data_IF_120544120388
#
_entry.id   IF_120544120388
#
_cell.length_a   1.000
_cell.length_b   1.000
_cell.length_c   1.000
_cell.angle_alpha   90.00
_cell.angle_beta   90.00
_cell.angle_gamma   90.00
#
_symmetry.space_group_name_H-M   'P 1'
#
loop_
_entity.id
_entity.type
_entity.pdbx_description
1 polymer ?
#
# COMPACT_ATOMS: atom_id res chain seq x y z
N UNK A 1 38.74 44.48 -27.87
CA UNK A 1 37.68 43.49 -28.10
C UNK A 1 38.11 41.79 -27.81
N UNK A 2 37.05 41.45 -27.03
CA UNK A 2 37.34 40.22 -26.58
C UNK A 2 36.64 39.43 -26.93
N UNK A 3 36.01 39.21 -28.23
CA UNK A 3 34.12 38.18 -28.23
C UNK A 3 34.23 37.34 -27.37
N UNK A 4 33.56 37.30 -25.85
CA UNK A 4 33.37 36.55 -25.00
C UNK A 4 32.04 35.45 -25.88
N UNK A 5 32.64 34.08 -26.27
CA UNK A 5 31.68 33.13 -26.75
C UNK A 5 30.84 32.55 -25.92
N UNK A 6 29.55 32.50 -26.05
CA UNK A 6 28.05 32.31 -25.26
C UNK A 6 28.84 30.72 -25.29
N UNK A 7 29.79 30.26 -25.08
CA UNK A 7 30.19 28.33 -25.00
C UNK A 7 29.79 28.03 -23.59
N UNK A 8 30.17 29.08 -22.98
CA UNK A 8 30.65 28.61 -21.51
C UNK A 8 29.31 28.65 -20.76
N UNK A 9 28.25 29.63 -20.70
CA UNK A 9 27.05 29.19 -19.94
C UNK A 9 26.50 27.67 -20.02
N UNK A 10 26.67 26.65 -20.28
CA UNK A 10 26.28 25.04 -20.03
C UNK A 10 27.22 24.68 -19.35
N UNK A 11 27.98 24.86 -18.52
CA UNK A 11 28.58 23.72 -17.59
C UNK A 11 28.43 24.25 -16.25
N UNK A 12 27.20 24.69 -15.51
CA UNK A 12 26.98 24.82 -14.00
C UNK A 12 25.79 23.56 -13.76
N UNK A 13 26.42 22.47 -13.38
CA UNK A 13 25.66 21.59 -12.78
C UNK A 13 25.02 22.09 -11.46
N UNK A 14 24.79 23.23 -10.95
CA UNK A 14 23.56 23.67 -10.14
C UNK A 14 22.48 23.67 -10.46
N UNK A 15 21.83 23.69 -11.60
CA UNK A 15 20.23 22.83 -12.35
C UNK A 15 20.37 21.48 -12.78
N UNK A 16 21.19 20.70 -11.78
CA UNK A 16 20.26 19.26 -12.02
C UNK A 16 18.60 19.22 -12.24
N UNK A 17 18.11 18.24 -12.80
CA UNK A 17 16.52 18.95 -13.53
C UNK A 17 15.55 18.68 -12.40
N UNK A 18 15.22 19.89 -12.29
CA UNK A 18 14.04 20.10 -10.82
C UNK A 18 13.17 19.33 -10.83
N UNK A 19 12.72 18.62 -12.17
CA UNK A 19 11.52 17.60 -11.47
C UNK A 19 12.07 15.90 -11.96
N UNK A 20 13.18 15.63 -11.79
CA UNK A 20 13.69 14.17 -11.71
C UNK A 20 13.26 13.42 -9.82
N UNK A 21 12.14 14.17 -9.36
CA UNK A 21 11.56 13.20 -7.94
C UNK A 21 11.01 11.65 -8.66
N UNK A 22 11.96 11.01 -8.80
CA UNK A 22 11.33 9.30 -9.21
C UNK A 22 9.71 9.42 -7.86
N UNK A 23 8.62 9.63 -8.50
CA UNK A 23 7.28 9.44 -7.54
C UNK A 23 6.83 7.81 -7.24
N UNK A 24 8.05 7.31 -6.50
CA UNK A 24 8.11 6.32 -6.28
C UNK A 24 7.95 6.20 -4.87
N UNK A 25 6.86 5.36 -4.56
CA UNK A 25 5.90 5.10 -2.89
C UNK A 25 6.08 3.73 -2.53
N UNK A 26 6.83 2.70 -2.96
CA UNK A 26 6.28 1.43 -2.72
C UNK A 26 6.81 0.94 -1.54
N UNK A 27 8.20 1.89 -1.35
CA UNK A 27 8.73 1.70 0.06
C UNK A 27 7.53 2.17 1.51
N UNK A 28 6.78 3.57 0.91
CA UNK A 28 6.00 3.47 2.51
C UNK A 28 4.88 2.35 2.21
N UNK A 29 4.21 1.75 1.56
CA UNK A 29 3.57 0.49 0.27
C UNK A 29 3.88 -0.54 1.42
N UNK A 30 5.21 -0.79 1.27
CA UNK A 30 6.45 -2.38 2.16
C UNK A 30 5.40 -2.08 3.31
N UNK A 31 6.15 -1.22 3.88
CA UNK A 31 5.74 -0.90 5.66
C UNK A 31 4.50 -1.02 5.80
N UNK A 32 3.33 -0.25 5.03
CA UNK A 32 1.78 -0.71 5.67
C UNK A 32 1.54 -2.34 5.24
N UNK A 33 1.43 -2.68 4.20
CA UNK A 33 1.52 -4.19 3.86
C UNK A 33 2.10 -4.94 4.92
N UNK A 34 3.22 -4.77 5.48
CA UNK A 34 4.07 -5.42 6.64
C UNK A 34 3.31 -5.23 7.93
N UNK A 35 3.10 -3.88 8.14
CA UNK A 35 2.40 -3.45 9.48
C UNK A 35 0.54 -3.82 9.25
N UNK A 36 -0.28 -3.96 8.39
CA UNK A 36 -0.93 -4.93 8.21
C UNK A 36 -1.04 -6.46 8.41
N UNK A 37 -0.05 -7.02 7.82
CA UNK A 37 0.34 -8.62 8.11
C UNK A 37 0.68 -9.04 9.45
N UNK A 38 1.13 -8.24 10.49
CA UNK A 38 1.90 -8.55 11.50
C UNK A 38 -0.02 -8.30 12.44
N UNK A 39 -0.54 -6.97 12.09
CA UNK A 39 -1.73 -7.11 12.76
C UNK A 39 -3.01 -8.49 12.36
N UNK A 40 -3.06 -8.91 11.17
CA UNK A 40 -3.58 -9.92 10.69
C UNK A 40 -2.94 -11.10 11.53
N UNK A 41 -1.67 -11.23 11.32
CA UNK A 41 -1.06 -12.65 12.25
C UNK A 41 -1.04 -12.51 13.87
N UNK A 42 -1.42 -11.50 14.68
CA UNK A 42 -1.41 -11.30 16.09
C UNK A 42 -3.24 -11.29 16.32
N UNK A 43 -3.62 -10.69 15.68
CA UNK A 43 -5.26 -11.02 15.73
C UNK A 43 -6.22 -12.22 15.44
N UNK A 44 -5.91 -12.98 14.49
CA UNK A 44 -6.52 -14.07 13.88
C UNK A 44 -6.90 -15.16 14.46
N UNK A 45 -5.82 -15.33 15.69
CA UNK A 45 -6.35 -16.72 16.45
C UNK A 45 -7.66 -16.08 17.48
N UNK A 46 -7.67 -14.90 17.90
CA UNK A 46 -9.09 -14.23 18.57
C UNK A 46 -9.85 -14.08 17.62
N UNK A 47 -9.97 -13.95 16.72
CA UNK A 47 -11.07 -14.08 15.60
C UNK A 47 -11.76 -15.10 14.75
N UNK A 48 -11.10 -15.96 14.72
CA UNK A 48 -11.11 -17.33 13.72
C UNK A 48 -12.28 -17.52 13.37
N UNK A 49 -13.22 -17.71 14.75
CA UNK A 49 -14.91 -18.08 14.38
C UNK A 49 -15.84 -17.03 13.75
N UNK A 50 -15.42 -15.88 13.20
CA UNK A 50 -15.83 -14.67 13.30
C UNK A 50 -15.39 -14.28 11.67
N UNK A 51 -14.73 -15.78 11.03
CA UNK A 51 -14.03 -15.09 9.56
C UNK A 51 -14.99 -16.43 8.99
N UNK A 52 -15.25 -15.81 7.59
CA UNK A 52 -15.95 -16.87 6.94
C UNK A 52 -14.95 -17.81 6.04
N UNK A 53 -13.60 -17.22 5.80
CA UNK A 53 -12.80 -18.28 5.23
C UNK A 53 -12.07 -19.41 6.46
N UNK A 54 -11.47 -20.41 5.76
CA UNK A 54 -10.94 -21.76 6.09
C UNK A 54 -9.60 -21.34 6.26
N UNK A 55 -8.93 -22.09 7.95
CA UNK A 55 -7.96 -21.34 8.29
C UNK A 55 -7.08 -21.59 7.82
N UNK A 56 -6.72 -22.69 6.94
CA UNK A 56 -5.54 -22.88 6.00
C UNK A 56 -5.87 -21.72 4.95
N UNK A 57 -7.04 -21.39 4.47
CA UNK A 57 -7.01 -20.44 3.58
C UNK A 57 -6.58 -18.54 4.07
N UNK A 58 -7.26 -18.30 5.49
CA UNK A 58 -6.72 -17.14 5.86
C UNK A 58 -4.77 -17.38 6.44
N UNK A 59 -4.90 -18.57 6.88
CA UNK A 59 -3.30 -18.23 6.71
C UNK A 59 -2.58 -18.44 5.38
N UNK A 60 -2.83 -18.60 4.42
CA UNK A 60 -2.05 -18.57 3.39
C UNK A 60 -2.48 -17.21 2.97
N UNK A 61 -3.32 -16.36 2.89
CA UNK A 61 -3.56 -14.92 2.47
C UNK A 61 -2.70 -14.63 3.74
N UNK A 62 -2.72 -13.91 4.40
CA UNK A 62 -1.20 -13.76 5.58
C UNK A 62 -0.38 -13.77 5.05
N UNK A 63 0.14 -15.47 4.89
CA UNK A 63 1.69 -15.29 4.04
C UNK A 63 1.79 -14.59 2.83
N UNK A 64 0.76 -14.88 2.23
CA UNK A 64 1.03 -14.61 0.54
C UNK A 64 0.97 -12.76 0.57
N UNK A 65 0.23 -11.83 1.60
CA UNK A 65 0.56 -10.44 1.53
C UNK A 65 1.36 -10.25 1.94
N UNK A 66 2.37 -10.47 3.05
CA UNK A 66 3.91 -10.23 3.40
C UNK A 66 4.73 -10.59 2.49
N UNK A 67 4.88 -11.91 1.58
CA UNK A 67 5.74 -12.35 0.64
C UNK A 67 5.33 -10.90 -0.64
N UNK A 68 4.22 -10.76 -0.81
CA UNK A 68 3.76 -10.17 -2.17
C UNK A 68 4.69 -8.19 -1.78
N UNK A 69 4.74 -8.32 -0.24
CA UNK A 69 5.32 -7.10 0.18
C UNK A 69 6.93 -6.97 -0.11
N UNK A 70 7.31 -8.19 0.29
CA UNK A 70 8.75 -8.29 0.10
C UNK A 70 9.43 -8.23 -1.55
N UNK A 71 8.49 -8.21 -2.76
CA UNK A 71 9.13 -8.17 -3.87
C UNK A 71 8.77 -6.76 -4.29
N UNK A 72 8.36 -5.93 -3.60
CA UNK A 72 8.22 -4.33 -3.90
C UNK A 72 9.45 -3.80 -4.85
N UNK A 73 10.04 -3.80 -5.86
CA UNK A 73 10.79 -2.89 -6.58
C UNK A 73 10.41 -2.01 -7.13
N UNK A 74 11.05 -0.78 -7.33
CA UNK A 74 11.07 0.33 -8.56
C UNK A 74 11.29 -0.07 -9.53
N UNK A 75 11.66 -1.17 -9.96
CA UNK A 75 12.21 -1.41 -11.67
C UNK A 75 11.16 -2.55 -11.87
N UNK A 76 10.39 -2.89 -11.01
CA UNK A 76 9.17 -4.02 -10.90
C UNK A 76 8.06 -3.40 -11.13
N UNK A 77 7.26 -2.78 -12.21
CA UNK A 77 6.25 -2.40 -12.38
C UNK A 77 4.83 -3.12 -12.06
N UNK A 78 5.13 -4.54 -12.38
CA UNK A 78 4.16 -5.43 -12.12
C UNK A 78 3.88 -5.90 -10.18
N UNK A 79 4.62 -6.05 -9.60
CA UNK A 79 4.40 -5.61 -8.30
C UNK A 79 3.72 -4.32 -7.92
N UNK A 80 3.91 -3.65 -8.37
CA UNK A 80 3.46 -2.21 -7.07
C UNK A 80 1.40 -2.07 -8.72
N UNK A 81 1.37 -2.98 -9.63
CA UNK A 81 0.03 -3.40 -9.48
C UNK A 81 -0.71 -4.28 -9.27
N UNK A 82 -0.09 -5.22 -8.54
CA UNK A 82 -0.56 -6.41 -7.86
C UNK A 82 -0.32 -5.70 -6.50
N UNK A 83 0.48 -4.82 -5.90
CA UNK A 83 -0.13 -4.56 -4.33
C UNK A 83 -1.38 -2.84 -4.69
N UNK A 84 -1.43 -3.06 -5.43
CA UNK A 84 -2.86 -1.81 -5.78
C UNK A 84 -4.26 -2.75 -5.79
N UNK A 85 -4.39 -3.90 -6.75
CA UNK A 85 -4.80 -4.49 -6.81
C UNK A 85 -5.21 -5.55 -5.22
N UNK A 86 -4.05 -5.91 -4.61
CA UNK A 86 -4.49 -6.06 -3.14
C UNK A 86 -5.56 -5.03 -2.87
N UNK A 87 -4.62 -4.24 -2.32
CA UNK A 87 -5.01 -2.90 -1.35
C UNK A 87 -6.69 -2.64 -1.39
N UNK A 88 -7.15 -2.99 -3.18
CA UNK A 88 -8.66 -2.85 -3.03
C UNK A 88 -9.35 -3.76 -3.00
N UNK A 89 -8.71 -5.21 -2.92
CA UNK A 89 -9.22 -6.29 -2.55
C UNK A 89 -9.27 -6.34 -0.73
N UNK A 90 -8.57 -6.36 -0.08
CA UNK A 90 -8.30 -5.99 1.32
C UNK A 90 -8.96 -5.18 2.01
N UNK A 91 -8.93 -4.22 1.54
CA UNK A 91 -9.93 -2.17 2.13
C UNK A 91 -11.36 -2.93 1.80
N UNK A 92 -11.77 -3.26 0.94
CA UNK A 92 -12.97 -3.94 0.26
C UNK A 92 -13.57 -4.65 1.75
N UNK A 93 -12.67 -5.79 2.08
CA UNK A 93 -13.34 -7.15 2.94
C UNK A 93 -12.68 -6.79 4.56
N UNK A 94 -12.19 -5.63 5.06
CA UNK A 94 -12.13 -5.27 5.72
C UNK A 94 -13.05 -4.40 6.76
N UNK A 95 -13.03 -3.61 5.28
CA UNK A 95 -14.52 -2.73 5.49
C UNK A 95 -15.49 -2.98 5.46
N UNK A 96 -16.13 -4.35 4.77
CA UNK A 96 -17.50 -5.36 4.92
C UNK A 96 -17.26 -5.54 5.89
N UNK A 97 -16.07 -6.40 6.69
CA UNK A 97 -16.10 -7.09 8.11
C UNK A 97 -16.18 -5.79 9.60
N UNK A 98 -15.93 -5.10 9.00
CA UNK A 98 -15.75 -3.23 10.12
C UNK A 98 -17.17 -2.95 9.90
N UNK A 99 -18.31 -3.08 8.91
CA UNK A 99 -19.66 -2.32 8.64
C UNK A 99 -20.51 -3.44 9.17
N UNK A 100 -20.11 -4.96 8.87
CA UNK A 100 -21.37 -6.22 9.48
C UNK A 100 -21.30 -6.23 11.08
N UNK A 101 -20.02 -6.30 11.83
CA UNK A 101 -19.45 -5.83 13.16
C UNK A 101 -20.63 -5.04 13.98
N UNK A 102 -20.77 -3.97 13.13
CA UNK A 102 -21.84 -2.55 14.06
C UNK A 102 -23.45 -3.40 13.28
N UNK A 103 -23.84 -3.65 12.26
CA UNK A 103 -24.48 -4.14 11.70
C UNK A 103 -25.47 -5.33 12.15
N UNK A 104 -25.52 -5.31 13.37
CA UNK A 104 -26.23 -6.89 14.26
C UNK A 104 -26.48 -6.26 15.55
N UNK A 105 -27.87 -7.03 15.77
CA UNK A 105 -28.69 -6.76 17.10
C UNK A 105 -27.52 -6.31 18.01
N UNK A 106 -26.60 -6.82 19.02
CA UNK A 106 -25.87 -6.42 19.71
C UNK A 106 -24.73 -5.24 19.41
N UNK A 107 -25.26 -3.82 19.19
CA UNK A 107 -24.34 -3.05 18.47
C UNK A 107 -23.86 -2.56 19.63
N UNK A 108 -22.25 -3.50 20.21
CA UNK A 108 -21.32 -2.81 21.23
C UNK A 108 -20.16 -1.91 20.35
N UNK A 109 -19.96 -0.45 20.67
CA UNK A 109 -18.95 0.24 20.22
C UNK A 109 -17.77 0.29 20.40
N UNK A 110 -17.53 -1.14 21.01
CA UNK A 110 -16.38 -1.45 21.77
C UNK A 110 -15.76 -2.91 21.26
N UNK A 111 -16.35 -3.52 20.28
CA UNK A 111 -16.20 -4.43 19.76
C UNK A 111 -14.55 -4.39 18.97
N UNK A 112 -13.74 -5.01 19.58
CA UNK A 112 -12.26 -5.16 19.02
C UNK A 112 -12.37 -5.97 17.49
N UNK A 113 -13.01 -6.67 17.00
CA UNK A 113 -13.16 -7.27 16.33
C UNK A 113 -13.62 -6.07 15.25
N UNK A 114 -14.77 -4.81 15.26
CA UNK A 114 -14.56 -3.78 14.69
C UNK A 114 -13.81 -3.16 14.31
N UNK A 115 -13.22 -2.52 15.46
CA UNK A 115 -11.71 -1.59 15.70
C UNK A 115 -10.53 -1.70 14.92
N UNK A 116 -10.35 -3.44 15.05
CA UNK A 116 -8.99 -4.41 14.40
C UNK A 116 -9.38 -4.23 12.72
N UNK A 117 -10.55 -4.31 11.96
CA UNK A 117 -10.82 -3.96 10.96
C UNK A 117 -11.08 -3.12 10.52
N UNK A 118 -11.69 -1.64 11.36
CA UNK A 118 -11.38 -0.76 11.01
C UNK A 118 -10.04 0.59 10.67
N UNK A 119 -9.46 -0.74 11.40
CA UNK A 119 -7.56 -0.28 11.57
C UNK A 119 -6.52 -0.26 10.34
N UNK A 120 -6.96 -1.97 9.95
CA UNK A 120 -6.47 -2.71 8.65
C UNK A 120 -7.39 -2.35 7.21
N UNK A 121 -8.59 -1.55 7.42
CA UNK A 121 -9.06 -0.86 6.09
C UNK A 121 -8.39 0.39 5.76
N UNK A 122 -8.27 1.27 7.12
CA UNK A 122 -7.15 2.48 7.27
C UNK A 122 -6.06 2.50 6.38
N UNK A 123 -5.30 1.14 7.21
CA UNK A 123 -3.93 1.04 6.47
C UNK A 123 -3.79 0.62 4.97
N UNK A 124 -4.70 -0.29 4.83
CA UNK A 124 -4.78 -0.91 3.11
C UNK A 124 -5.42 0.20 2.61
N UNK A 125 -6.11 1.70 2.98
CA UNK A 125 -6.45 2.55 2.41
C UNK A 125 -5.67 3.47 1.88
N UNK A 126 -4.23 3.68 2.62
CA UNK A 126 -3.45 4.55 2.58
C UNK A 126 -2.49 3.94 1.01
N UNK A 127 -2.36 2.43 1.30
CA UNK A 127 -1.38 1.79 0.65
C UNK A 127 -2.13 1.76 -0.81
N UNK A 128 -3.52 1.94 -0.88
CA UNK A 128 -4.58 1.58 -2.49
C UNK A 128 -3.80 3.36 -2.50
N UNK A 129 -3.54 4.50 -1.79
CA UNK A 129 -3.70 5.43 -2.70
C UNK A 129 -1.82 5.74 -2.71
N UNK A 130 -0.81 5.20 -2.03
CA UNK A 130 0.43 5.33 -2.13
C UNK A 130 0.72 4.24 -3.80
N UNK A 131 0.18 3.39 -3.71
CA UNK A 131 0.09 2.16 -5.11
C UNK A 131 0.11 3.00 -6.67
N UNK A 132 -1.26 3.77 -6.25
CA UNK A 132 -2.00 4.10 -7.16
C UNK A 132 -1.36 5.46 -7.60
N UNK A 133 -0.68 6.73 -6.44
CA UNK A 133 0.71 7.25 -6.60
C UNK A 133 1.41 6.84 -7.60
N UNK A 134 1.78 5.86 -7.02
CA UNK A 134 3.31 5.28 -7.73
C UNK A 134 3.17 4.73 -9.53
N UNK A 135 1.66 3.76 -9.39
CA UNK A 135 1.51 3.66 -10.54
C UNK A 135 1.40 5.08 -11.94
N UNK A 136 0.77 5.92 -11.19
CA UNK A 136 0.70 7.40 -11.66
C UNK A 136 1.95 7.80 -12.10
N UNK A 137 2.83 8.00 -11.70
CA UNK A 137 4.35 8.37 -11.99
C UNK A 137 4.80 7.18 -12.97
N UNK A 138 4.74 6.26 -13.08
CA UNK A 138 5.17 5.37 -14.27
C UNK A 138 4.47 5.87 -15.74
N UNK A 139 3.31 6.62 -15.28
CA UNK A 139 2.88 6.74 -16.66
C UNK A 139 3.17 8.14 -17.13
N UNK A 140 3.71 8.70 -15.72
CA UNK A 140 3.88 10.78 -16.78
C UNK A 140 5.60 10.59 -16.81
N UNK A 141 6.75 10.01 -16.09
CA UNK A 141 7.83 9.71 -16.56
C UNK A 141 7.97 9.16 -18.01
N UNK A 142 7.08 8.88 -18.81
CA UNK A 142 7.23 8.66 -20.26
C UNK A 142 7.03 8.94 -21.31
N UNK A 143 6.52 10.51 -21.16
CA UNK A 143 6.47 11.58 -21.80
C UNK A 143 7.74 12.83 -21.86
#
# INVERSE_FOLDING_TARGET
>A
MVSHSIEDEGKDDRWGPIFTRSHYYGDIVRKLFVSGDAIMILTYPFFMDRIFFSTSISIFVIVSVGVIAGFLNPRQKWANILTFIISVGALSVFEYHAVTALSGENKNSFDLFFWINQILAIIFFFALYYSAKTIRGFYTNKT
#
